data_IF_295190327985
#
_entry.id   IF_295190327985
#
_cell.length_a   1.000
_cell.length_b   1.000
_cell.length_c   1.000
_cell.angle_alpha   90.00
_cell.angle_beta   90.00
_cell.angle_gamma   90.00
#
_symmetry.space_group_name_H-M   'P 1'
#
loop_
_entity.id
_entity.type
_entity.pdbx_description
1 polymer ?
#
# COMPACT_ATOMS: atom_id res chain seq x y z
N UNK A 1 14.58 -14.81 1.79
CA UNK A 1 14.82 -14.14 1.52
C UNK A 1 15.15 -13.94 0.37
N UNK A 2 14.20 -12.57 -0.65
CA UNK A 2 14.20 -12.95 -2.12
C UNK A 2 13.77 -11.35 -2.47
N UNK A 3 14.92 -10.70 -3.04
CA UNK A 3 14.69 -8.83 -3.96
C UNK A 3 15.84 -8.79 -3.96
N UNK A 4 16.32 -8.29 -5.25
CA UNK A 4 17.70 -7.24 -5.35
C UNK A 4 17.88 -6.18 -5.16
N UNK A 5 18.88 -5.29 -5.58
CA UNK A 5 19.14 -3.86 -4.54
C UNK A 5 17.83 -3.10 -4.73
N UNK A 6 16.62 -2.91 -5.25
CA UNK A 6 15.75 -2.10 -5.68
C UNK A 6 14.85 -2.25 -4.00
N UNK A 7 14.90 -3.53 -2.98
CA UNK A 7 14.51 -2.92 -1.51
C UNK A 7 15.13 -2.11 -0.46
N UNK A 8 16.59 -1.38 -1.25
CA UNK A 8 17.47 -0.96 -0.32
C UNK A 8 16.78 0.61 -0.03
N UNK A 9 15.69 0.90 -0.59
CA UNK A 9 14.66 2.00 -0.85
C UNK A 9 13.22 1.78 -0.34
N UNK A 10 12.79 2.19 0.64
CA UNK A 10 10.89 1.52 1.13
C UNK A 10 10.30 2.62 0.05
N UNK A 11 9.00 2.00 -0.06
CA UNK A 11 8.47 2.76 -1.28
C UNK A 11 8.38 4.18 -1.56
N UNK A 12 8.21 4.98 -0.11
CA UNK A 12 7.97 6.30 0.09
C UNK A 12 8.78 6.81 0.01
N UNK A 13 9.98 6.51 -0.33
CA UNK A 13 11.57 6.98 -0.65
C UNK A 13 11.48 7.27 -2.09
N UNK A 14 10.96 6.44 -3.09
CA UNK A 14 10.25 6.78 -4.29
C UNK A 14 9.53 7.65 -4.88
N UNK A 15 9.13 8.19 -3.51
CA UNK A 15 7.97 9.67 -4.26
C UNK A 15 9.18 10.74 -4.35
N UNK A 16 8.61 11.95 -5.21
CA UNK A 16 9.17 13.17 -5.05
C UNK A 16 9.27 13.85 -3.44
N UNK A 17 7.90 13.53 -2.72
CA UNK A 17 8.25 13.83 -0.84
C UNK A 17 7.93 12.67 -0.49
N UNK A 18 8.69 12.24 0.38
CA UNK A 18 8.55 11.36 1.33
C UNK A 18 7.76 10.51 2.53
N UNK A 19 7.61 12.37 3.48
CA UNK A 19 7.04 12.83 4.07
C UNK A 19 5.20 13.05 3.76
N UNK A 20 5.10 13.54 2.56
CA UNK A 20 4.09 13.65 2.10
C UNK A 20 3.11 12.35 1.60
N UNK A 21 3.92 10.73 2.01
CA UNK A 21 3.31 9.42 1.56
C UNK A 21 1.52 9.58 2.47
N UNK A 22 0.42 8.86 2.17
CA UNK A 22 1.12 8.64 0.44
C UNK A 22 -0.08 8.93 -0.85
N UNK A 23 0.16 10.83 -0.32
CA UNK A 23 -1.10 11.69 -1.58
C UNK A 23 0.07 11.99 -2.33
N UNK A 24 1.23 11.65 -2.75
CA UNK A 24 1.97 12.22 -3.57
C UNK A 24 2.01 10.71 -4.43
N UNK A 25 2.04 10.70 -5.71
CA UNK A 25 2.49 9.43 -6.88
C UNK A 25 3.66 9.35 -6.89
N UNK A 26 4.04 7.86 -7.40
CA UNK A 26 5.44 7.85 -7.48
C UNK A 26 5.98 7.14 -9.08
N UNK A 27 6.50 7.79 -9.55
CA UNK A 27 7.28 7.48 -10.52
C UNK A 27 7.35 6.17 -11.15
N UNK A 28 7.93 5.44 -9.88
CA UNK A 28 7.93 3.81 -9.62
C UNK A 28 6.94 3.15 -9.66
N UNK A 29 6.93 2.11 -10.49
CA UNK A 29 5.56 1.84 -11.19
C UNK A 29 5.25 0.64 -9.89
N UNK A 30 6.38 -0.05 -9.21
CA UNK A 30 6.26 -0.93 -7.96
C UNK A 30 5.54 0.24 -6.86
N UNK A 31 6.56 1.09 -6.21
CA UNK A 31 5.73 1.91 -5.20
C UNK A 31 4.85 2.54 -5.32
N UNK A 32 4.44 2.89 -6.89
CA UNK A 32 2.70 3.35 -7.01
C UNK A 32 1.88 2.73 -6.65
N UNK A 33 2.21 0.86 -6.92
CA UNK A 33 1.41 0.20 -6.68
C UNK A 33 1.45 0.15 -4.95
N UNK A 34 2.29 0.10 -3.99
CA UNK A 34 2.12 -0.14 -3.01
C UNK A 34 1.41 1.33 -2.48
N UNK A 35 1.71 2.63 -3.19
CA UNK A 35 0.94 3.51 -2.34
C UNK A 35 -0.35 3.93 -2.62
N UNK A 36 -0.97 2.73 -3.88
CA UNK A 36 -2.30 3.01 -4.14
C UNK A 36 -2.98 2.03 -2.63
N UNK A 37 -2.31 0.51 -2.32
CA UNK A 37 -2.21 0.27 -0.98
C UNK A 37 -2.45 0.72 -0.23
N UNK A 38 -1.80 1.09 -0.06
CA UNK A 38 -1.54 2.27 1.48
C UNK A 38 -2.70 3.39 1.72
N UNK A 39 -2.78 3.83 0.17
CA UNK A 39 -3.60 4.96 0.28
C UNK A 39 -5.64 4.47 0.58
N UNK A 40 -5.76 3.38 -0.36
CA UNK A 40 -7.29 2.42 -0.38
C UNK A 40 -7.38 2.17 1.01
N UNK A 41 -6.27 1.40 1.81
CA UNK A 41 -6.39 0.59 2.82
C UNK A 41 -6.51 1.91 4.24
N UNK A 42 -5.62 2.94 3.81
CA UNK A 42 -6.48 4.15 5.24
C UNK A 42 -7.87 4.73 4.86
N UNK A 43 -8.24 4.85 3.94
CA UNK A 43 -9.48 5.14 3.96
C UNK A 43 -10.35 4.11 4.47
N UNK A 44 -10.14 2.83 4.04
CA UNK A 44 -11.19 1.99 4.54
C UNK A 44 -10.95 2.01 6.11
N UNK A 45 -10.10 2.13 6.66
CA UNK A 45 -9.95 1.53 7.96
C UNK A 45 -10.24 3.36 8.32
N UNK A 46 -10.38 4.04 7.64
CA UNK A 46 -10.47 5.34 8.73
C UNK A 46 -12.31 5.50 8.58
N UNK A 47 -12.88 5.03 7.22
CA UNK A 47 -14.50 5.25 6.68
C UNK A 47 -15.06 3.86 8.24
N UNK A 48 -14.41 2.95 8.41
CA UNK A 48 -14.68 1.77 9.24
C UNK A 48 -14.53 2.08 10.84
N UNK A 49 -13.53 3.17 11.35
CA UNK A 49 -13.23 3.09 12.96
C UNK A 49 -12.09 2.15 12.68
N UNK A 50 -11.69 1.52 11.99
CA UNK A 50 -11.08 0.28 12.26
C UNK A 50 -9.68 0.71 12.82
N UNK A 51 -8.83 0.29 14.64
CA UNK A 51 -7.68 0.67 14.67
C UNK A 51 -6.63 -0.83 13.93
N UNK A 52 -5.73 -0.08 13.87
CA UNK A 52 -4.43 -1.30 13.67
C UNK A 52 -4.56 -2.70 14.43
N UNK A 53 -4.95 -2.53 15.37
CA UNK A 53 -5.29 -3.71 15.90
C UNK A 53 -6.15 -4.59 15.92
N UNK A 54 -7.32 -4.26 15.80
CA UNK A 54 -8.50 -4.53 14.97
C UNK A 54 -7.92 -5.49 13.56
N UNK A 55 -7.42 -4.26 12.70
CA UNK A 55 -7.13 -5.02 11.13
C UNK A 55 -6.03 -6.08 11.45
N UNK A 56 -5.52 -6.46 12.39
CA UNK A 56 -4.65 -7.46 12.86
C UNK A 56 -4.90 -8.14 12.97
N UNK A 57 -5.66 -8.31 13.66
CA UNK A 57 -6.60 -9.71 14.43
C UNK A 57 -7.80 -10.21 13.45
N UNK A 58 -8.11 -8.87 12.21
CA UNK A 58 -9.41 -9.81 11.24
C UNK A 58 -8.74 -10.41 10.09
N UNK A 59 -7.60 -9.48 10.15
CA UNK A 59 -7.09 -9.81 8.54
C UNK A 59 -5.52 -10.85 9.25
N UNK A 60 -5.55 -11.34 10.16
CA UNK A 60 -4.49 -12.72 10.76
C UNK A 60 -2.55 -11.58 10.01
N UNK A 61 -2.64 -10.27 9.66
CA UNK A 61 -1.84 -9.95 9.44
C UNK A 61 -1.24 -9.24 10.19
N UNK A 62 0.20 -9.08 10.36
CA UNK A 62 1.12 -8.40 11.87
C UNK A 62 0.76 -6.74 12.01
N UNK A 63 0.78 -6.37 13.14
CA UNK A 63 -0.15 -5.46 13.51
C UNK A 63 1.19 -4.13 12.79
N UNK A 64 2.34 -4.43 12.99
CA UNK A 64 3.67 -3.53 12.28
C UNK A 64 3.38 -4.03 11.24
N UNK A 65 3.53 -4.80 10.76
CA UNK A 65 3.52 -5.02 9.14
C UNK A 65 2.65 -3.91 8.66
N UNK A 66 1.06 -4.01 8.88
CA UNK A 66 -0.09 -3.02 8.21
C UNK A 66 0.59 -1.78 8.53
N UNK A 67 1.26 -1.23 9.99
CA UNK A 67 1.68 0.34 10.05
C UNK A 67 2.52 0.79 9.13
N UNK A 68 3.65 -0.58 8.94
CA UNK A 68 5.01 0.27 8.07
C UNK A 68 4.53 -0.24 6.79
N UNK A 69 3.48 -0.73 6.11
CA UNK A 69 2.75 -0.73 4.62
C UNK A 69 1.60 1.20 4.84
N UNK A 70 1.37 1.03 5.49
CA UNK A 70 -0.03 2.52 5.52
C UNK A 70 1.60 3.52 5.45
N UNK A 71 2.40 3.35 5.95
CA UNK A 71 3.82 4.68 6.39
C UNK A 71 4.79 4.50 5.25
N UNK A 72 4.72 3.31 4.19
CA UNK A 72 5.05 3.21 3.01
C UNK A 72 6.70 2.75 3.34
N UNK A 73 6.95 2.50 4.47
CA UNK A 73 8.35 2.05 5.09
C UNK A 73 8.79 0.59 4.20
N UNK A 74 7.38 -0.42 4.15
CA UNK A 74 8.03 -1.38 4.05
C UNK A 74 7.31 -1.99 2.58
N UNK A 75 7.89 -3.19 2.15
CA UNK A 75 7.24 -3.69 0.67
C UNK A 75 6.45 -4.70 1.25
N UNK A 76 4.97 -4.39 0.80
CA UNK A 76 3.56 -5.36 1.44
C UNK A 76 4.49 -7.09 0.28
N UNK A 77 4.55 -7.98 0.61
CA UNK A 77 3.98 -8.84 -0.27
C UNK A 77 2.30 -9.26 -0.42
N UNK A 78 2.81 -10.57 -1.63
CA UNK A 78 0.84 -11.22 -2.29
C UNK A 78 0.24 -11.58 -1.04
N UNK A 79 0.61 -12.22 -0.18
CA UNK A 79 -0.01 -12.77 1.20
C UNK A 79 -0.43 -11.60 1.70
N UNK A 80 -0.29 -10.45 2.14
CA UNK A 80 -0.38 -9.42 2.79
C UNK A 80 -1.29 -8.59 2.26
N UNK A 81 -1.45 -8.56 1.08
CA UNK A 81 -2.59 -7.81 0.39
C UNK A 81 -3.67 -8.46 0.43
N UNK A 82 -3.41 -9.70 -0.13
CA UNK A 82 -4.73 -10.87 -0.42
C UNK A 82 -5.43 -10.87 1.47
N UNK A 83 -4.73 -10.94 2.80
CA UNK A 83 -5.71 -11.33 3.45
C UNK A 83 -5.96 -9.57 3.67
N UNK A 84 -5.53 -8.75 3.71
CA UNK A 84 -6.02 -7.23 4.06
C UNK A 84 -6.93 -6.99 3.03
N UNK A 85 -7.47 -7.78 1.92
CA UNK A 85 -8.38 -7.01 0.68
C UNK A 85 -9.20 -8.48 1.70
N UNK A 86 -8.86 -9.22 1.43
CA UNK A 86 -10.43 -10.05 1.98
C UNK A 86 -10.76 -9.67 3.51
N UNK A 87 -10.46 -9.20 4.35
CA UNK A 87 -10.55 -8.78 5.48
C UNK A 87 -11.75 -7.50 5.13
N UNK A 88 -11.36 -6.73 4.22
CA UNK A 88 -11.91 -5.20 4.32
C UNK A 88 -12.80 -5.24 3.25
N UNK A 89 -12.73 -6.65 2.52
CA UNK A 89 -13.25 -6.38 0.91
C UNK A 89 -13.52 -5.09 0.02
N UNK A 90 -12.03 -4.74 0.08
CA UNK A 90 -11.83 -3.78 -0.77
C UNK A 90 -11.10 -4.34 -2.14
N UNK A 91 -11.26 -3.47 -3.24
CA UNK A 91 -10.04 -3.98 -3.87
C UNK A 91 -8.81 -3.01 -3.50
N UNK A 92 -7.42 -3.55 -3.22
CA UNK A 92 -6.60 -2.78 -2.78
C UNK A 92 -5.44 -2.93 -3.88
N UNK A 93 -5.51 -3.15 -5.69
CA UNK A 93 -4.60 -3.65 -6.22
C UNK A 93 -4.90 -2.87 -7.34
N UNK A 94 -4.01 -1.69 -7.70
CA UNK A 94 -4.28 -0.45 -8.57
C UNK A 94 -5.18 -1.25 -9.70
N UNK A 95 -6.22 -0.96 -10.12
CA UNK A 95 -7.14 -1.50 -11.43
C UNK A 95 -6.43 -0.68 -12.55
N UNK A 96 -5.92 -1.75 -13.72
CA UNK A 96 -5.48 -1.61 -15.48
C UNK A 96 -6.03 -0.53 -16.00
N UNK A 97 -7.27 -0.50 -16.23
CA UNK A 97 -8.32 1.14 -16.34
C UNK A 97 -7.37 1.94 -16.09
N UNK A 98 -6.75 2.76 -15.49
CA UNK A 98 -6.09 3.30 -14.52
C UNK A 98 -4.74 4.16 -14.99
N UNK A 99 -4.16 3.36 -15.68
CA UNK A 99 -2.90 3.49 -15.71
C UNK A 99 -2.62 4.15 -17.42
N UNK A 100 -3.85 3.57 -18.35
CA UNK A 100 -3.95 3.65 -19.45
C UNK A 100 -4.54 5.41 -19.98
N UNK A 101 -5.30 5.94 -19.15
CA UNK A 101 -5.92 7.09 -18.90
C UNK A 101 -4.99 8.68 -18.99
N UNK A 102 -3.53 8.42 -18.78
CA UNK A 102 -2.79 9.28 -18.68
C UNK A 102 -1.50 9.53 -20.03
N UNK A 103 -1.84 8.59 -20.55
CA UNK A 103 -0.97 8.21 -21.83
C UNK A 103 -1.63 8.66 -22.89
N UNK A 104 -2.43 9.75 -22.85
CA UNK A 104 -2.91 10.37 -24.01
C UNK A 104 -3.19 12.16 -23.90
N UNK A 105 -2.30 12.76 -23.95
CA UNK A 105 -2.24 13.91 -24.44
C UNK A 105 -0.72 14.85 -25.11
#
# INVERSE_FOLDING_TARGET
>A
MVGGRARARSPRELTDDPEAWPEQPSADMAAEAVRHIARTLTRVLVDRGLSLRATAAGSGVNRQAVADLLTGRSWPDVATVARLAHFTGANLWPDSSNIDRKRTH
#
